data_IF_704749328633
#
_entry.id   IF_704749328633
#
_cell.length_a   1.000
_cell.length_b   1.000
_cell.length_c   1.000
_cell.angle_alpha   90.00
_cell.angle_beta   90.00
_cell.angle_gamma   90.00
#
_symmetry.space_group_name_H-M   'P 1'
#
loop_
_entity.id
_entity.type
_entity.pdbx_description
1 polymer ?
#
# COMPACT_ATOMS: atom_id res chain seq x y z
N UNK A 1 0.76 9.01 -32.96
CA UNK A 1 0.54 10.70 -32.46
C UNK A 1 1.68 10.36 -31.23
N UNK A 2 2.66 11.47 -31.52
CA UNK A 2 4.00 11.26 -29.96
C UNK A 2 3.69 12.09 -29.33
N UNK A 3 3.52 11.83 -28.25
CA UNK A 3 3.51 12.48 -26.77
C UNK A 3 4.48 13.25 -26.36
N UNK A 4 5.02 13.94 -25.63
CA UNK A 4 5.88 14.85 -24.92
C UNK A 4 6.04 13.81 -23.95
N UNK A 5 7.56 14.02 -24.01
CA UNK A 5 8.76 13.07 -22.99
C UNK A 5 7.96 13.28 -21.34
N UNK A 6 7.60 14.38 -21.21
CA UNK A 6 7.15 14.87 -19.46
C UNK A 6 5.77 13.99 -19.68
N UNK A 7 5.09 13.85 -20.43
CA UNK A 7 3.49 12.75 -20.85
C UNK A 7 3.66 11.56 -20.05
N UNK A 8 5.14 10.77 -20.24
CA UNK A 8 5.09 9.50 -20.08
C UNK A 8 5.79 9.32 -18.58
N UNK A 9 5.98 10.50 -17.94
CA UNK A 9 6.34 10.51 -16.64
C UNK A 9 5.13 10.41 -15.46
N UNK A 10 4.32 11.42 -16.33
CA UNK A 10 2.88 11.64 -15.98
C UNK A 10 2.38 10.74 -15.79
N UNK A 11 2.18 10.27 -16.62
CA UNK A 11 1.02 8.70 -16.78
C UNK A 11 1.74 7.38 -15.63
N UNK A 12 3.38 7.54 -15.63
CA UNK A 12 3.85 6.25 -15.19
C UNK A 12 4.05 6.91 -13.23
N UNK A 13 3.84 8.05 -12.98
CA UNK A 13 3.61 8.38 -11.91
C UNK A 13 1.99 8.12 -11.29
N UNK A 14 0.94 8.14 -12.23
CA UNK A 14 -0.34 8.29 -12.18
C UNK A 14 -0.96 6.93 -11.91
N UNK A 15 0.24 5.89 -12.88
CA UNK A 15 -0.09 4.54 -12.53
C UNK A 15 0.50 3.39 -11.74
N UNK A 16 2.06 3.73 -10.82
CA UNK A 16 2.68 3.71 -9.49
C UNK A 16 1.19 4.19 -8.76
N UNK A 17 0.66 4.80 -8.19
CA UNK A 17 -0.53 4.98 -7.30
C UNK A 17 -1.53 4.84 -7.55
N UNK A 18 -1.95 4.44 -9.15
CA UNK A 18 -3.19 3.88 -8.59
C UNK A 18 -2.62 2.01 -8.29
N UNK A 19 -1.26 1.45 -9.10
CA UNK A 19 -1.27 0.25 -8.65
C UNK A 19 -0.48 0.07 -6.91
N UNK A 20 -0.20 0.85 -5.92
CA UNK A 20 -0.26 1.54 -4.82
C UNK A 20 -1.49 1.30 -4.17
N UNK A 21 -2.35 1.92 -4.51
CA UNK A 21 -3.82 2.19 -4.00
C UNK A 21 -4.06 0.55 -4.22
N UNK A 22 -4.42 -0.13 -5.46
CA UNK A 22 -4.66 -1.98 -5.33
C UNK A 22 -3.75 -2.40 -4.48
N UNK A 23 -2.88 -2.00 -4.44
CA UNK A 23 -2.03 -3.48 -3.33
C UNK A 23 -2.69 -2.87 -1.74
N UNK A 24 -2.57 -1.26 -1.41
CA UNK A 24 -3.00 -0.65 -0.14
C UNK A 24 -4.29 -1.68 -0.11
N UNK A 25 -5.52 -1.47 -0.30
CA UNK A 25 -6.46 -2.24 -0.29
C UNK A 25 -6.42 -3.86 0.35
N UNK A 26 -5.22 -4.50 0.37
CA UNK A 26 -5.26 -5.63 0.69
C UNK A 26 -4.76 -5.92 2.48
N UNK A 27 -3.72 -4.57 2.32
CA UNK A 27 -3.20 -4.53 3.73
C UNK A 27 -4.15 -4.58 5.04
N UNK A 28 -5.23 -4.09 4.62
CA UNK A 28 -6.17 -3.71 5.74
C UNK A 28 -7.18 -4.63 5.99
N UNK A 29 -7.52 -5.26 4.58
CA UNK A 29 -8.80 -6.27 5.22
C UNK A 29 -8.27 -7.48 5.00
N UNK A 30 -7.60 -8.29 4.19
CA UNK A 30 -7.03 -9.55 4.53
C UNK A 30 -5.34 -10.11 5.22
N UNK A 31 -4.90 -10.81 5.66
CA UNK A 31 -3.78 -10.75 6.50
C UNK A 31 -2.77 -10.75 5.56
N UNK A 32 -1.92 -9.83 5.64
CA UNK A 32 -0.81 -9.88 4.34
C UNK A 32 -0.01 -11.36 3.72
N UNK A 33 -0.30 -12.30 4.75
CA UNK A 33 0.25 -13.56 4.56
C UNK A 33 -0.24 -14.52 3.12
N UNK A 34 -2.29 -13.81 3.07
CA UNK A 34 -2.74 -14.35 2.48
C UNK A 34 -2.62 -14.01 0.69
N UNK A 35 -1.82 -12.90 0.06
CA UNK A 35 -2.09 -12.55 -1.07
C UNK A 35 -0.49 -12.19 -1.15
N UNK A 36 -0.05 -11.94 -2.38
CA UNK A 36 0.93 -12.62 -2.92
C UNK A 36 1.22 -11.35 -4.56
N UNK A 37 1.99 -10.57 -4.32
CA UNK A 37 2.17 -9.73 -5.46
C UNK A 37 2.98 -9.48 -6.44
N UNK A 38 3.44 -10.02 -7.90
CA UNK A 38 4.66 -9.61 -8.67
C UNK A 38 3.92 -8.47 -9.28
N UNK A 39 5.14 -7.69 -9.87
CA UNK A 39 4.77 -6.31 -10.76
C UNK A 39 5.65 -6.22 -11.95
N UNK A 40 5.15 -5.93 -12.68
CA UNK A 40 5.88 -5.36 -14.23
C UNK A 40 5.45 -4.03 -14.43
N UNK A 41 6.73 -2.89 -15.07
CA UNK A 41 6.81 -1.55 -15.35
C UNK A 41 5.67 -1.92 -16.79
N UNK A 42 6.41 -2.63 -17.58
CA UNK A 42 5.59 -2.09 -19.17
C UNK A 42 4.93 -3.25 -20.03
N UNK A 43 3.94 -3.42 -19.52
CA UNK A 43 2.32 -2.61 -19.15
C UNK A 43 2.91 -2.70 -17.78
N UNK A 44 2.26 -2.13 -16.88
CA UNK A 44 1.38 -1.57 -15.18
C UNK A 44 0.94 -2.67 -15.30
N UNK A 45 1.43 -4.11 -14.80
CA UNK A 45 0.71 -4.94 -14.24
C UNK A 45 0.96 -5.85 -13.22
N UNK A 46 0.06 -6.05 -11.92
CA UNK A 46 -0.11 -6.52 -11.04
C UNK A 46 -0.59 -7.80 -11.17
N UNK A 47 0.67 -8.99 -11.05
CA UNK A 47 -0.13 -10.48 -11.01
C UNK A 47 -0.81 -10.67 -9.46
N UNK A 48 -2.00 -11.43 -9.07
CA UNK A 48 -2.16 -11.40 -7.44
C UNK A 48 -2.22 -12.78 -7.80
N UNK A 49 -1.45 -13.62 -6.95
CA UNK A 49 -1.62 -14.95 -6.12
C UNK A 49 -2.14 -14.79 -5.00
N UNK A 50 -3.24 -15.80 -4.55
CA UNK A 50 -3.30 -16.25 -3.37
C UNK A 50 -3.04 -17.38 -2.77
N UNK A 51 -2.80 -17.65 -1.42
CA UNK A 51 -2.12 -18.93 -0.59
C UNK A 51 -3.20 -19.87 -0.83
N UNK A 52 -4.70 -19.89 -0.72
CA UNK A 52 -5.54 -20.84 -1.08
C UNK A 52 -5.43 -21.49 -2.24
N UNK A 53 -6.03 -20.63 -3.46
CA UNK A 53 -5.98 -21.10 -4.69
C UNK A 53 -5.32 -20.44 -5.88
N UNK A 54 -3.90 -19.81 -5.21
CA UNK A 54 -2.55 -19.91 -6.22
C UNK A 54 -2.80 -18.36 -6.92
N UNK A 55 -2.74 -18.91 -8.30
CA UNK A 55 -2.80 -17.46 -9.28
C UNK A 55 -4.22 -17.20 -9.58
N UNK A 56 -4.29 -16.14 -8.90
CA UNK A 56 -6.39 -15.71 -9.59
C UNK A 56 -6.47 -14.41 -10.73
N UNK A 57 -4.86 -14.22 -11.45
CA UNK A 57 -5.03 -13.29 -12.51
C UNK A 57 -4.52 -11.96 -12.22
N UNK A 58 -4.78 -11.09 -13.20
CA UNK A 58 -3.73 -10.22 -13.48
C UNK A 58 -4.77 -9.02 -13.36
N UNK A 59 -3.93 -7.65 -12.92
CA UNK A 59 -4.18 -6.77 -13.52
C UNK A 59 -3.79 -5.65 -13.83
N UNK A 60 -3.97 -5.06 -15.25
CA UNK A 60 -3.03 -4.04 -16.65
C UNK A 60 -3.87 -2.91 -15.76
N UNK A 61 -2.84 -2.04 -15.39
CA UNK A 61 -2.75 -0.87 -15.44
C UNK A 61 -2.70 0.11 -16.51
N UNK A 62 -3.29 0.69 -17.68
CA UNK A 62 -3.76 1.21 -18.50
C UNK A 62 -4.04 2.79 -18.64
N UNK A 63 -2.85 3.99 -19.37
CA UNK A 63 -3.96 4.85 -19.63
C UNK A 63 -4.45 4.84 -20.94
N UNK A 64 -5.71 5.32 -21.07
CA UNK A 64 -6.40 4.98 -22.67
C UNK A 64 -6.56 6.65 -23.26
N UNK A 65 -6.51 7.73 -22.45
CA UNK A 65 -6.27 9.02 -22.96
C UNK A 65 -5.61 9.76 -21.40
N UNK A 66 -4.82 10.83 -21.80
CA UNK A 66 -4.22 11.75 -20.60
C UNK A 66 -5.34 11.60 -19.57
N UNK A 67 -4.78 11.25 -18.75
CA UNK A 67 -5.77 11.61 -17.49
C UNK A 67 -6.82 10.40 -16.89
N UNK A 68 -6.72 9.60 -17.74
CA UNK A 68 -7.83 8.55 -17.43
C UNK A 68 -7.55 7.14 -17.61
N UNK A 69 -7.38 6.67 -16.94
CA UNK A 69 -6.72 5.17 -16.03
C UNK A 69 -7.68 4.37 -16.31
N UNK A 70 -7.49 3.01 -17.05
CA UNK A 70 -8.38 2.30 -17.08
C UNK A 70 -7.70 0.84 -16.63
N UNK A 71 -8.28 -0.17 -16.13
CA UNK A 71 -8.01 -1.37 -15.16
C UNK A 71 -8.76 -2.25 -16.27
N UNK A 72 -7.54 -3.35 -16.83
CA UNK A 72 -7.83 -4.61 -17.53
C UNK A 72 -8.00 -5.83 -16.87
N UNK A 73 -8.73 -6.36 -16.14
CA UNK A 73 -8.87 -7.77 -15.55
C UNK A 73 -8.38 -8.89 -16.54
N UNK A 74 -7.16 -9.72 -16.36
CA UNK A 74 -6.72 -10.79 -17.34
C UNK A 74 -7.15 -12.12 -16.41
N UNK A 75 -7.74 -12.96 -17.33
CA UNK A 75 -7.77 -14.41 -16.51
C UNK A 75 -6.54 -14.91 -16.02
N UNK A 76 -6.70 -15.57 -14.77
CA UNK A 76 -6.00 -16.80 -14.74
C UNK A 76 -5.49 -17.51 -15.60
N UNK A 77 -3.69 -17.89 -15.26
CA UNK A 77 -2.85 -18.40 -16.54
C UNK A 77 -3.71 -20.63 -16.45
N UNK A 78 -3.39 -20.76 -17.84
CA UNK A 78 -4.08 -22.63 -17.80
C UNK A 78 -3.05 -23.26 -16.53
N UNK A 79 -3.65 -23.94 -16.14
CA UNK A 79 -3.42 -24.92 -15.28
C UNK A 79 -2.39 -25.84 -15.62
N UNK A 80 -1.26 -26.27 -15.40
CA UNK A 80 -0.59 -27.29 -15.59
C UNK A 80 -0.93 -28.66 -14.65
N UNK A 81 -0.25 -29.99 -15.23
CA UNK A 81 -1.03 -30.94 -14.51
C UNK A 81 -0.08 -31.09 -13.29
N UNK A 82 0.68 -30.67 -12.92
CA UNK A 82 1.12 -30.83 -11.63
C UNK A 82 1.03 -29.64 -10.90
N UNK A 83 0.32 -28.46 -11.28
CA UNK A 83 -0.40 -27.82 -10.11
C UNK A 83 -1.77 -27.98 -10.10
N UNK A 84 -2.23 -29.05 -11.05
CA UNK A 84 -3.84 -29.40 -10.56
C UNK A 84 -3.82 -30.46 -9.82
N UNK A 85 -2.60 -31.51 -9.83
CA UNK A 85 -2.17 -32.36 -8.56
C UNK A 85 -1.87 -31.89 -7.40
N UNK A 86 -1.50 -30.75 -6.97
CA UNK A 86 -1.14 -29.89 -5.79
C UNK A 86 -2.42 -29.49 -5.12
N UNK A 87 -3.33 -29.06 -5.94
CA UNK A 87 -5.09 -28.49 -5.35
C UNK A 87 -5.70 -29.98 -5.40
N UNK A 88 -5.43 -30.73 -5.82
CA UNK A 88 -6.55 -31.73 -6.18
C UNK A 88 -7.41 -31.89 -4.43
N UNK A 89 -6.91 -32.09 -3.57
CA UNK A 89 -7.68 -32.09 -2.45
C UNK A 89 -8.45 -30.71 -2.43
N UNK A 90 -8.08 -29.55 -2.40
CA UNK A 90 -9.11 -28.31 -2.08
C UNK A 90 -10.13 -28.67 -3.00
N UNK A 91 -10.08 -28.61 -4.96
CA UNK A 91 -10.70 -28.85 -5.45
C UNK A 91 -12.05 -29.45 -5.44
N UNK A 92 -11.85 -31.17 -4.41
CA UNK A 92 -12.40 -32.26 -4.20
C UNK A 92 -13.75 -31.34 -3.20
N UNK A 93 -12.89 -30.59 -2.26
CA UNK A 93 -13.45 -29.87 -1.19
C UNK A 93 -14.73 -29.11 -0.89
N UNK A 94 -14.14 -28.31 -2.63
CA UNK A 94 -14.61 -26.94 -3.17
C UNK A 94 -15.48 -27.04 -4.44
N UNK A 95 -15.32 -28.20 -5.19
CA UNK A 95 -16.17 -27.94 -7.03
C UNK A 95 -16.66 -29.16 -6.33
N UNK A 96 -18.02 -29.55 -6.72
CA UNK A 96 -18.72 -30.31 -7.20
C UNK A 96 -18.90 -31.06 -8.56
N UNK A 97 -17.67 -31.57 -8.65
CA UNK A 97 -17.94 -32.17 -9.92
C UNK A 97 -17.71 -33.91 -9.85
N UNK A 98 -19.42 -34.39 -11.02
CA UNK A 98 -19.20 -35.88 -11.05
C UNK A 98 -18.32 -36.65 -11.86
N UNK A 99 -18.02 -35.52 -12.87
CA UNK A 99 -16.73 -36.54 -13.60
C UNK A 99 -15.47 -36.54 -13.62
N UNK A 100 -15.04 -35.84 -12.37
CA UNK A 100 -13.42 -36.87 -11.88
C UNK A 100 -13.91 -38.20 -11.09
N UNK A 101 -15.25 -38.08 -10.31
CA UNK A 101 -15.55 -39.46 -9.41
C UNK A 101 -15.60 -40.50 -10.21
N UNK A 102 -16.13 -40.03 -11.65
CA UNK A 102 -16.49 -41.38 -12.71
C UNK A 102 -14.91 -41.80 -13.28
N UNK A 103 -14.47 -41.05 -13.87
CA UNK A 103 -12.81 -41.20 -14.26
C UNK A 103 -11.89 -41.30 -13.25
N UNK A 104 -11.77 -41.69 -12.32
CA UNK A 104 -11.41 -42.15 -10.33
C UNK A 104 -11.75 -43.90 -10.54
N UNK A 105 -13.48 -43.77 -10.61
CA UNK A 105 -13.67 -45.56 -10.91
C UNK A 105 -13.21 -46.11 -12.33
N UNK A 106 -13.00 -45.48 -13.29
CA UNK A 106 -12.35 -46.15 -14.71
C UNK A 106 -11.51 -46.16 -14.44
N UNK A 107 -10.42 -45.71 -13.38
CA UNK A 107 -9.06 -45.60 -13.60
C UNK A 107 -8.40 -44.85 -14.81
N UNK A 108 -8.82 -43.75 -15.01
CA UNK A 108 -8.46 -43.18 -16.32
C UNK A 108 -7.35 -41.66 -15.81
N UNK A 109 -6.80 -41.87 -15.39
CA UNK A 109 -5.57 -40.77 -14.39
C UNK A 109 -5.42 -39.35 -15.26
N UNK A 110 -5.24 -39.95 -16.77
CA UNK A 110 -5.32 -38.64 -17.20
C UNK A 110 -6.51 -37.58 -17.73
N UNK A 111 -8.17 -38.30 -17.64
CA UNK A 111 -9.08 -37.75 -17.71
C UNK A 111 -9.50 -37.19 -16.28
N UNK A 112 -8.89 -37.51 -15.30
CA UNK A 112 -9.06 -37.41 -13.73
C UNK A 112 -8.33 -35.91 -13.64
N UNK A 113 -7.08 -35.72 -14.10
CA UNK A 113 -6.15 -34.43 -13.89
C UNK A 113 -6.76 -33.40 -15.03
N UNK A 114 -7.30 -34.05 -15.88
CA UNK A 114 -7.75 -32.85 -17.26
C UNK A 114 -9.24 -32.17 -16.42
N UNK A 115 -9.58 -32.86 -16.09
CA UNK A 115 -10.84 -32.65 -14.64
C UNK A 115 -10.73 -31.58 -13.61
N UNK A 116 -9.57 -31.91 -13.18
CA UNK A 116 -9.38 -31.39 -11.64
C UNK A 116 -8.90 -29.78 -12.48
N UNK A 117 -8.34 -29.87 -13.54
CA UNK A 117 -7.31 -28.59 -14.15
C UNK A 117 -8.91 -27.74 -14.44
N UNK A 118 -9.31 -28.22 -15.09
CA UNK A 118 -10.80 -27.48 -15.58
C UNK A 118 -11.46 -26.41 -15.01
N UNK A 119 -11.63 -27.44 -13.58
CA UNK A 119 -12.69 -27.06 -12.25
C UNK A 119 -11.73 -25.93 -11.52
N UNK A 120 -10.12 -26.35 -11.45
CA UNK A 120 -9.49 -25.16 -10.67
C UNK A 120 -9.56 -24.07 -11.38
N UNK A 121 -9.09 -24.12 -12.71
CA UNK A 121 -9.61 -22.94 -13.68
C UNK A 121 -11.10 -22.44 -13.87
N UNK A 122 -11.76 -22.97 -13.26
CA UNK A 122 -13.24 -22.11 -13.53
C UNK A 122 -13.31 -21.69 -12.01
N UNK A 123 -13.09 -22.05 -10.99
CA UNK A 123 -13.06 -22.00 -10.03
C UNK A 123 -12.35 -20.93 -9.55
N UNK A 124 -10.85 -20.54 -9.94
CA UNK A 124 -10.29 -19.06 -9.97
C UNK A 124 -10.99 -18.07 -10.87
N UNK A 125 -11.73 -18.40 -11.85
CA UNK A 125 -12.42 -17.24 -12.50
C UNK A 125 -13.16 -16.52 -11.76
N UNK A 126 -14.51 -17.67 -10.95
CA UNK A 126 -15.46 -17.41 -10.37
C UNK A 126 -14.76 -16.72 -9.10
N UNK A 127 -13.64 -16.79 -8.39
CA UNK A 127 -12.83 -16.19 -7.40
C UNK A 127 -12.59 -14.96 -8.20
N UNK A 128 -11.92 -14.80 -9.30
CA UNK A 128 -11.34 -13.27 -9.63
C UNK A 128 -12.68 -12.55 -9.99
N UNK A 129 -13.83 -13.39 -10.39
CA UNK A 129 -15.08 -12.02 -10.16
C UNK A 129 -15.59 -11.64 -9.28
N UNK A 130 -15.53 -12.36 -7.99
CA UNK A 130 -15.93 -12.03 -6.85
C UNK A 130 -15.06 -10.91 -6.17
N UNK A 131 -13.20 -11.28 -6.66
CA UNK A 131 -12.36 -10.25 -6.13
C UNK A 131 -12.51 -8.74 -7.19
N UNK A 132 -12.82 -8.96 -8.09
CA UNK A 132 -12.72 -7.67 -9.05
C UNK A 132 -13.91 -6.68 -8.70
N UNK A 133 -15.22 -7.29 -7.79
CA UNK A 133 -16.04 -6.43 -7.42
C UNK A 133 -15.79 -5.99 -6.24
N UNK A 134 -15.18 -7.10 -5.37
CA UNK A 134 -14.61 -6.38 -3.93
C UNK A 134 -13.76 -5.23 -4.16
N UNK A 135 -12.67 -4.81 -5.32
CA UNK A 135 -11.42 -4.76 -5.33
C UNK A 135 -11.78 -2.75 -6.18
N UNK A 136 -12.79 -3.08 -7.27
CA UNK A 136 -13.38 -1.92 -7.01
C UNK A 136 -13.97 -0.96 -6.09
N UNK A 137 -14.68 -1.61 -5.40
CA UNK A 137 -15.51 -0.99 -4.42
C UNK A 137 -14.36 -0.86 -3.45
N UNK A 138 -13.22 -1.02 -3.15
CA UNK A 138 -12.15 -0.92 -2.05
C UNK A 138 -11.61 0.82 -2.39
N UNK A 139 -11.64 0.23 -4.05
CA UNK A 139 -10.91 1.41 -4.59
C UNK A 139 -11.35 3.13 -4.69
N UNK A 140 -12.91 2.87 -3.96
CA UNK A 140 -13.54 4.20 -3.51
C UNK A 140 -12.44 4.82 -2.47
N UNK A 141 -11.77 4.45 -1.96
CA UNK A 141 -11.41 4.81 -0.84
C UNK A 141 -10.47 6.10 -0.81
N UNK A 142 -9.77 5.81 -2.68
CA UNK A 142 -8.26 6.33 -3.24
C UNK A 142 -9.46 7.30 -4.17
N UNK A 143 -10.55 7.71 -4.31
CA UNK A 143 -11.29 8.09 -5.15
C UNK A 143 -11.41 7.63 -6.61
N UNK A 144 -11.32 6.62 -6.76
CA UNK A 144 -11.57 5.23 -8.28
C UNK A 144 -13.09 5.18 -8.16
N UNK A 145 -14.03 6.10 -8.44
CA UNK A 145 -15.14 5.66 -8.75
C UNK A 145 -15.86 5.24 -10.42
N UNK A 146 -15.14 5.67 -11.02
CA UNK A 146 -15.44 5.49 -12.73
C UNK A 146 -14.46 4.79 -13.52
N UNK A 147 -13.54 3.90 -12.63
CA UNK A 147 -12.28 2.78 -13.22
C UNK A 147 -13.55 1.50 -14.45
N UNK A 148 -13.95 1.94 -15.48
CA UNK A 148 -14.43 1.26 -16.19
C UNK A 148 -14.77 0.02 -15.79
N UNK A 149 -16.03 -0.38 -15.49
CA UNK A 149 -16.63 -1.51 -14.91
C UNK A 149 -16.41 -2.67 -15.56
N UNK A 150 -15.93 -3.78 -15.64
CA UNK A 150 -16.18 -4.70 -16.74
C UNK A 150 -17.49 -5.38 -16.60
N UNK A 151 -18.42 -4.67 -16.23
CA UNK A 151 -19.95 -4.96 -16.88
C UNK A 151 -20.20 -3.41 -17.37
N UNK A 152 -20.74 -3.35 -18.18
CA UNK A 152 -21.40 -2.42 -19.33
C UNK A 152 -22.21 -1.42 -18.02
N UNK A 153 -21.57 -0.49 -17.80
CA UNK A 153 -22.77 0.68 -17.09
C UNK A 153 -23.78 1.49 -18.53
N UNK A 154 -24.93 0.81 -18.21
CA UNK A 154 -25.60 1.33 -19.06
C UNK A 154 -26.13 2.72 -18.98
N UNK A 155 -25.59 4.09 -19.83
CA UNK A 155 -25.88 4.87 -19.40
C UNK A 155 -26.18 6.23 -18.14
N UNK A 156 -24.98 6.61 -17.30
CA UNK A 156 -24.72 7.07 -16.33
C UNK A 156 -24.38 8.26 -16.81
N UNK A 157 -24.88 9.43 -16.78
CA UNK A 157 -24.42 10.97 -17.23
C UNK A 157 -23.44 11.56 -16.36
N UNK A 158 -22.27 12.02 -15.73
CA UNK A 158 -21.22 12.11 -14.89
C UNK A 158 -22.02 13.36 -14.20
N UNK A 159 -22.97 12.92 -13.49
CA UNK A 159 -23.45 13.64 -12.21
C UNK A 159 -22.42 14.32 -11.01
N UNK A 160 -22.25 15.37 -11.01
CA UNK A 160 -21.16 16.35 -10.37
C UNK A 160 -21.72 16.12 -8.87
N UNK A 161 -22.99 15.25 -8.40
CA UNK A 161 -23.51 14.78 -7.02
C UNK A 161 -22.47 13.57 -6.77
N UNK A 162 -21.68 13.43 -5.63
CA UNK A 162 -21.10 12.57 -4.92
C UNK A 162 -22.40 12.24 -4.00
N UNK A 163 -22.41 10.55 -3.90
CA UNK A 163 -23.21 9.99 -2.94
C UNK A 163 -21.95 8.39 -2.48
N UNK A 164 -21.47 8.23 -1.92
CA UNK A 164 -20.44 7.02 -1.78
C UNK A 164 -20.31 6.57 -0.48
N UNK A 165 -20.03 5.24 -0.17
CA UNK A 165 -19.71 4.57 1.06
C UNK A 165 -18.90 4.00 1.02
N UNK A 166 -17.93 4.00 1.81
CA UNK A 166 -16.98 2.85 1.62
C UNK A 166 -16.62 2.08 3.45
N UNK A 167 -15.93 1.11 3.47
CA UNK A 167 -15.47 0.98 4.42
C UNK A 167 -13.57 0.83 4.28
N UNK A 168 -12.88 2.07 5.85
CA UNK A 168 -11.66 1.71 5.73
C UNK A 168 -10.61 1.51 7.07
N UNK A 169 -10.23 0.26 7.12
CA UNK A 169 -9.63 -0.19 8.12
C UNK A 169 -7.91 0.81 8.14
N UNK A 170 -8.12 1.44 9.71
CA UNK A 170 -7.04 2.09 10.07
C UNK A 170 -6.34 1.28 11.61
N UNK A 171 -4.99 1.55 11.70
CA UNK A 171 -4.37 1.84 12.83
C UNK A 171 -4.72 2.04 13.85
N UNK A 172 -5.19 3.29 13.89
CA UNK A 172 -5.94 4.47 15.17
C UNK A 172 -6.80 3.51 16.20
N UNK A 173 -7.03 3.74 17.06
CA UNK A 173 -8.43 3.58 17.95
C UNK A 173 -9.56 4.82 17.58
N UNK A 174 -10.84 4.22 17.73
CA UNK A 174 -11.56 5.13 16.93
C UNK A 174 -12.20 6.79 18.03
N UNK A 175 -11.34 6.40 19.62
CA UNK A 175 -10.63 8.04 20.52
C UNK A 175 -10.23 8.69 20.02
N UNK A 176 -8.35 8.06 19.02
CA UNK A 176 -7.50 8.56 18.79
C UNK A 176 -8.07 9.28 17.55
N UNK A 177 -8.64 8.63 16.65
CA UNK A 177 -9.76 8.94 15.08
C UNK A 177 -10.57 10.64 15.61
N UNK A 178 -11.37 10.13 16.87
CA UNK A 178 -12.09 11.82 16.86
C UNK A 178 -11.41 12.61 17.47
N UNK A 179 -10.23 12.46 18.32
CA UNK A 179 -9.08 13.92 18.70
C UNK A 179 -8.60 14.19 17.40
N UNK A 180 -7.66 13.17 16.54
CA UNK A 180 -7.14 13.73 15.16
C UNK A 180 -7.99 14.58 14.27
N UNK A 181 -9.40 14.18 14.05
CA UNK A 181 -10.08 14.98 13.27
C UNK A 181 -10.57 16.15 13.94
N UNK A 182 -10.68 16.41 14.96
CA UNK A 182 -10.60 17.37 15.77
C UNK A 182 -10.03 18.36 15.81
N UNK A 183 -8.66 18.02 15.67
CA UNK A 183 -7.53 19.30 15.93
C UNK A 183 -7.21 19.25 14.32
N UNK A 184 -7.47 18.42 13.29
CA UNK A 184 -7.72 18.69 11.84
C UNK A 184 -8.22 19.39 11.32
N UNK A 185 -9.99 19.36 11.85
CA UNK A 185 -10.63 20.47 11.58
C UNK A 185 -10.57 21.93 12.14
N UNK A 186 -10.08 22.04 13.11
CA UNK A 186 -9.51 23.05 13.76
C UNK A 186 -8.30 23.90 12.66
N UNK A 187 -7.66 23.25 12.70
CA UNK A 187 -6.20 23.82 11.35
C UNK A 187 -7.01 23.99 10.20
N UNK A 188 -7.53 23.28 10.04
CA UNK A 188 -8.38 23.66 8.74
C UNK A 188 -9.25 24.31 8.32
N UNK A 189 -10.17 24.81 9.52
CA UNK A 189 -10.70 26.33 9.89
C UNK A 189 -9.90 27.15 9.65
N UNK A 190 -8.75 27.49 9.71
CA UNK A 190 -8.03 28.44 9.91
C UNK A 190 -7.23 28.84 8.64
N UNK A 191 -7.51 28.71 7.47
CA UNK A 191 -7.52 28.13 6.25
C UNK A 191 -8.25 28.88 5.89
N UNK A 192 -8.32 30.44 4.76
CA UNK A 192 -9.20 31.03 4.24
C UNK A 192 -10.08 30.16 3.48
N UNK A 193 -10.02 29.17 2.71
CA UNK A 193 -10.45 28.15 1.53
C UNK A 193 -11.72 27.12 2.32
N UNK A 194 -11.49 27.03 3.89
CA UNK A 194 -12.01 26.07 4.39
C UNK A 194 -12.79 26.78 5.88
N UNK A 195 -13.21 28.22 5.91
CA UNK A 195 -13.73 28.95 7.15
C UNK A 195 -14.77 28.19 7.83
N UNK A 196 -15.50 27.71 6.98
CA UNK A 196 -16.81 27.34 7.03
C UNK A 196 -17.23 26.46 7.21
N UNK A 197 -15.97 25.39 7.73
CA UNK A 197 -15.83 23.71 7.77
C UNK A 197 -16.45 23.89 9.46
N UNK A 198 -17.78 22.79 9.38
CA UNK A 198 -18.10 22.31 10.57
C UNK A 198 -17.46 21.33 11.26
N UNK A 199 -17.32 20.98 12.02
CA UNK A 199 -16.85 19.51 12.54
C UNK A 199 -17.66 19.24 14.07
N UNK A 200 -18.19 18.26 13.76
CA UNK A 200 -19.29 17.17 14.98
C UNK A 200 -18.61 16.10 15.55
N UNK A 201 -18.03 15.84 16.69
CA UNK A 201 -17.23 14.84 17.01
C UNK A 201 -18.93 14.10 18.06
N UNK A 202 -19.21 13.04 18.08
CA UNK A 202 -20.22 12.37 18.65
C UNK A 202 -19.87 11.21 19.43
N UNK A 203 -20.00 10.98 20.75
CA UNK A 203 -20.11 9.48 21.00
C UNK A 203 -21.45 9.19 21.18
N UNK A 204 -21.55 7.61 20.67
CA UNK A 204 -22.78 6.63 21.37
C UNK A 204 -24.06 7.85 21.34
N UNK A 205 -24.69 8.28 20.25
CA UNK A 205 -26.01 9.28 20.05
C UNK A 205 -25.91 10.10 21.19
N UNK A 206 -24.94 10.78 22.25
CA UNK A 206 -24.95 12.42 22.73
C UNK A 206 -24.11 13.23 21.92
N UNK A 207 -24.66 14.28 22.46
CA UNK A 207 -23.91 15.19 21.20
C UNK A 207 -22.79 16.07 21.16
N UNK A 208 -21.51 16.66 20.80
CA UNK A 208 -20.49 17.30 20.74
C UNK A 208 -19.69 16.82 22.12
N UNK A 209 -19.06 16.34 22.05
CA UNK A 209 -18.61 15.98 23.53
C UNK A 209 -16.69 16.71 23.80
N UNK A 210 -16.70 17.50 24.18
CA UNK A 210 -15.57 18.55 24.16
C UNK A 210 -14.25 17.45 24.75
N UNK A 211 -14.57 16.56 25.74
CA UNK A 211 -13.13 15.26 26.15
C UNK A 211 -13.94 13.65 25.35
N UNK A 212 -12.77 13.32 24.74
CA UNK A 212 -12.79 12.30 24.00
C UNK A 212 -12.50 11.09 25.30
N UNK A 213 -13.27 10.51 25.69
CA UNK A 213 -12.75 9.05 26.54
C UNK A 213 -11.97 7.93 25.57
N UNK A 214 -10.63 7.74 26.31
CA UNK A 214 -9.56 6.76 25.38
C UNK A 214 -10.27 5.35 25.20
N UNK A 215 -11.40 5.14 26.31
CA UNK A 215 -11.86 3.77 25.66
C UNK A 215 -13.50 3.92 24.78
N UNK A 216 -13.70 5.09 24.23
CA UNK A 216 -14.68 5.97 23.11
C UNK A 216 -14.90 4.96 22.25
N UNK A 217 -16.15 4.43 21.81
CA UNK A 217 -16.21 3.22 20.51
C UNK A 217 -18.17 2.90 21.14
N UNK A 218 -18.62 3.67 19.42
CA UNK A 218 -17.99 4.22 17.99
C UNK A 218 -17.89 5.26 18.46
N UNK A 219 -16.88 6.17 17.85
CA UNK A 219 -16.84 7.64 17.55
C UNK A 219 -17.53 7.85 15.97
N UNK A 220 -18.22 8.66 16.71
CA UNK A 220 -19.16 9.37 15.28
C UNK A 220 -18.69 10.30 14.77
N UNK A 221 -17.95 10.95 13.51
CA UNK A 221 -17.57 12.51 12.95
C UNK A 221 -18.45 13.13 12.13
N UNK A 222 -18.84 14.02 12.17
CA UNK A 222 -19.40 14.99 10.63
C UNK A 222 -19.01 15.86 10.57
N UNK A 223 -18.68 15.64 9.13
CA UNK A 223 -17.95 17.49 8.51
C UNK A 223 -18.92 17.62 7.79
N UNK A 224 -19.16 19.13 7.51
CA UNK A 224 -19.74 19.68 6.65
C UNK A 224 -19.13 20.97 6.24
N UNK A 225 -19.28 21.09 4.71
CA UNK A 225 -18.52 22.20 4.08
C UNK A 225 -19.32 22.81 3.31
N UNK A 226 -20.18 23.97 3.37
CA UNK A 226 -21.18 24.34 2.21
C UNK A 226 -22.22 23.03 1.84
N UNK A 227 -21.98 22.64 0.62
CA UNK A 227 -22.73 21.63 -0.04
C UNK A 227 -22.22 19.93 0.17
N UNK A 228 -21.41 19.98 1.05
CA UNK A 228 -20.43 18.65 0.64
C UNK A 228 -20.79 18.28 2.72
N UNK A 229 -20.97 16.89 2.96
CA UNK A 229 -20.79 16.24 3.93
C UNK A 229 -19.88 14.86 4.18
N UNK A 230 -18.88 15.13 5.07
CA UNK A 230 -18.66 13.17 5.50
C UNK A 230 -18.91 13.42 6.81
N UNK A 231 -19.65 11.82 6.40
CA UNK A 231 -19.83 11.49 7.75
C UNK A 231 -19.18 10.19 7.91
N UNK A 232 -18.45 9.95 9.30
CA UNK A 232 -17.27 8.80 9.62
C UNK A 232 -17.86 7.88 11.08
N UNK A 233 -18.28 6.77 10.71
CA UNK A 233 -18.39 6.03 12.07
C UNK A 233 -16.81 4.88 12.30
N UNK A 234 -16.79 5.31 13.60
CA UNK A 234 -15.24 4.59 13.98
C UNK A 234 -15.07 3.98 14.81
N UNK A 235 -15.33 2.61 14.73
CA UNK A 235 -15.50 0.83 15.24
C UNK A 235 -14.01 0.41 15.82
N UNK A 236 -14.27 -0.16 16.79
CA UNK A 236 -12.79 -0.73 17.29
C UNK A 236 -12.87 -2.45 16.80
N UNK A 237 -11.96 -2.36 15.81
CA UNK A 237 -11.76 -4.08 15.64
C UNK A 237 -11.47 -4.87 16.48
N UNK A 238 -11.45 -6.27 16.43
CA UNK A 238 -11.29 -7.49 17.45
C UNK A 238 -9.55 -7.90 17.55
N UNK A 239 -8.68 -7.23 16.25
CA UNK A 239 -7.80 -7.53 15.81
C UNK A 239 -6.67 -6.49 16.16
N UNK A 240 -7.49 -4.87 16.72
CA UNK A 240 -6.81 -3.96 17.70
C UNK A 240 -6.75 -3.14 16.16
N UNK A 241 -6.94 -1.85 16.31
CA UNK A 241 -7.53 -0.60 15.40
C UNK A 241 -8.68 -0.47 15.12
N UNK A 242 -9.17 0.26 13.95
CA UNK A 242 -10.35 0.64 13.98
C UNK A 242 -11.03 0.21 12.75
N UNK A 243 -12.07 0.32 12.28
CA UNK A 243 -13.03 0.25 10.91
C UNK A 243 -13.86 1.52 10.99
N UNK A 244 -13.19 2.43 9.89
CA UNK A 244 -14.10 3.78 9.62
C UNK A 244 -15.11 3.22 8.49
N UNK A 245 -16.34 3.36 8.96
CA UNK A 245 -17.29 3.51 8.06
C UNK A 245 -17.68 4.82 7.02
N UNK A 246 -17.48 5.55 5.92
CA UNK A 246 -17.32 6.47 5.60
C UNK A 246 -18.66 6.96 4.51
N UNK A 247 -18.94 7.94 4.73
CA UNK A 247 -20.25 8.40 3.49
C UNK A 247 -19.62 10.04 3.12
N UNK A 248 -19.16 9.77 1.97
CA UNK A 248 -19.33 11.27 1.46
C UNK A 248 -20.34 11.93 0.38
N UNK A 249 -20.87 12.84 0.54
CA UNK A 249 -22.22 13.26 0.06
C UNK A 249 -21.51 14.62 -0.38
N UNK A 250 -21.88 15.21 -1.69
CA UNK A 250 -21.75 16.60 -2.07
C UNK A 250 -21.42 16.45 -3.61
N UNK A 251 -20.48 17.80 -3.69
CA UNK A 251 -19.55 17.72 -5.39
C UNK A 251 -18.49 16.77 -4.72
N UNK A 252 -17.69 17.39 -5.96
CA UNK A 252 -15.96 17.01 -6.12
C UNK A 252 -15.43 17.47 -5.27
N UNK A 253 -15.34 18.12 -4.48
CA UNK A 253 -14.51 18.55 -3.33
C UNK A 253 -14.69 18.13 -2.04
N UNK A 254 -15.63 16.90 -2.16
CA UNK A 254 -15.74 16.79 -1.35
C UNK A 254 -14.42 15.20 -0.79
N UNK A 255 -14.37 14.78 -2.36
CA UNK A 255 -12.78 14.26 -2.14
C UNK A 255 -11.37 15.26 -2.11
N UNK A 256 -11.77 15.65 -2.11
CA UNK A 256 -9.97 16.84 -1.54
C UNK A 256 -10.15 16.78 -0.14
N UNK A 257 -11.48 17.09 0.51
CA UNK A 257 -11.47 17.15 1.94
C UNK A 257 -11.12 15.79 2.74
N UNK A 258 -11.42 14.43 1.80
CA UNK A 258 -11.33 13.16 2.24
C UNK A 258 -9.94 12.67 1.86
N UNK A 259 -9.34 13.49 0.84
CA UNK A 259 -7.92 13.21 0.52
C UNK A 259 -6.83 14.02 1.68
N UNK A 260 -7.25 14.89 2.05
CA UNK A 260 -6.32 15.73 3.26
C UNK A 260 -6.53 14.81 4.73
N UNK A 261 -8.03 14.43 4.87
CA UNK A 261 -7.82 13.27 5.94
C UNK A 261 -7.18 12.01 6.06
N UNK A 262 -7.02 11.61 4.73
CA UNK A 262 -6.02 10.37 4.42
C UNK A 262 -4.87 10.47 4.22
N UNK A 263 -4.48 11.92 3.89
CA UNK A 263 -2.68 12.02 4.12
C UNK A 263 -2.44 12.43 5.86
N UNK A 264 -3.67 12.68 6.44
CA UNK A 264 -3.00 12.82 7.70
C UNK A 264 -3.49 11.40 8.15
N UNK A 265 -3.68 10.67 8.57
CA UNK A 265 -4.21 9.11 8.49
C UNK A 265 -2.74 8.64 8.22
N UNK A 266 -2.59 8.73 6.94
CA UNK A 266 -0.94 8.48 6.54
C UNK A 266 0.10 8.59 7.46
N UNK A 267 0.54 10.10 7.69
CA UNK A 267 1.09 11.06 8.22
C UNK A 267 1.67 10.33 9.73
N UNK A 268 0.29 9.76 10.45
CA UNK A 268 0.13 8.64 11.59
C UNK A 268 0.94 7.79 11.50
N UNK A 269 1.19 6.98 10.52
CA UNK A 269 1.04 5.59 9.97
C UNK A 269 0.36 4.62 10.35
N UNK A 270 -1.01 5.27 10.38
CA UNK A 270 -2.06 4.33 10.68
C UNK A 270 -2.84 3.88 9.55
N UNK A 271 -2.05 4.36 8.15
CA UNK A 271 -2.16 3.17 7.01
C UNK A 271 -0.56 4.22 6.22
N UNK A 272 -0.59 2.77 5.36
CA UNK A 272 0.86 2.94 4.31
C UNK A 272 0.37 2.88 2.73
N UNK A 273 0.42 4.14 1.71
CA UNK A 273 0.82 3.02 0.56
C UNK A 273 2.09 2.44 0.67
N UNK A 274 2.44 1.42 -0.35
CA UNK A 274 3.16 0.94 -0.76
C UNK A 274 4.37 1.24 -0.84
N UNK A 275 5.44 1.97 -1.08
CA UNK A 275 6.43 1.79 -2.17
C UNK A 275 6.48 0.79 -3.43
N UNK A 276 6.52 1.53 -4.34
CA UNK A 276 6.68 0.60 -5.58
C UNK A 276 7.83 0.78 -5.97
N UNK A 277 8.93 -0.16 -5.92
CA UNK A 277 10.09 -0.18 -5.95
C UNK A 277 10.65 -0.17 -8.15
N UNK A 278 10.89 0.30 -8.26
CA UNK A 278 11.59 0.29 -10.07
C UNK A 278 12.55 -1.46 -9.79
N UNK A 279 12.03 -2.52 -10.53
CA UNK A 279 12.71 -3.29 -11.35
C UNK A 279 14.17 -2.71 -11.72
N UNK A 280 15.28 -2.84 -10.61
CA UNK A 280 16.68 -2.27 -11.38
C UNK A 280 16.95 -2.64 -12.50
N UNK A 281 17.36 -1.80 -13.66
CA UNK A 281 17.01 -2.65 -15.22
C UNK A 281 18.25 -3.47 -14.86
N UNK A 282 18.23 -4.82 -15.39
CA UNK A 282 19.00 -5.87 -15.75
C UNK A 282 20.03 -5.37 -16.40
N UNK A 283 21.13 -4.88 -16.36
CA UNK A 283 22.33 -4.49 -17.06
C UNK A 283 22.44 -5.95 -17.68
N UNK A 284 22.39 -6.27 -18.87
CA UNK A 284 23.09 -7.27 -19.69
C UNK A 284 24.22 -7.32 -19.47
N UNK A 285 24.91 -8.63 -18.55
CA UNK A 285 25.92 -9.06 -18.24
C UNK A 285 26.62 -9.38 -19.37
N UNK A 286 27.13 -8.35 -20.34
CA UNK A 286 28.09 -8.66 -21.43
C UNK A 286 29.66 -9.17 -20.43
N UNK A 287 30.02 -10.59 -20.35
CA UNK A 287 31.09 -11.15 -20.02
C UNK A 287 32.33 -10.22 -20.34
N UNK A 288 33.20 -9.98 -20.11
CA UNK A 288 34.72 -9.51 -19.83
C UNK A 288 35.39 -8.74 -18.41
N UNK A 289 36.38 -9.14 -18.24
CA UNK A 289 37.12 -8.95 -16.64
C UNK A 289 37.39 -7.42 -16.11
N UNK A 290 37.08 -7.43 -15.25
CA UNK A 290 37.95 -6.52 -14.02
C UNK A 290 38.41 -5.14 -14.35
N UNK A 291 38.57 -4.23 -14.21
CA UNK A 291 38.81 -3.00 -13.42
C UNK A 291 37.87 -2.55 -12.38
N UNK A 292 38.14 -2.97 -10.93
CA UNK A 292 37.73 -2.73 -9.41
C UNK A 292 37.83 -1.14 -9.20
N UNK A 293 36.77 0.07 -9.92
CA UNK A 293 36.62 1.57 -9.63
C UNK A 293 34.72 1.63 -8.92
N UNK A 294 34.74 1.28 -7.67
CA UNK A 294 34.44 2.62 -6.76
C UNK A 294 32.74 2.63 -6.80
N UNK A 295 32.21 1.18 -6.21
CA UNK A 295 31.02 1.26 -5.86
C UNK A 295 30.89 2.46 -4.86
N UNK A 296 28.92 3.40 -5.27
CA UNK A 296 28.51 4.44 -4.88
C UNK A 296 28.12 3.90 -3.72
N UNK A 297 27.64 5.01 -2.38
CA UNK A 297 28.33 5.12 -1.53
C UNK A 297 26.64 4.63 -0.58
N UNK A 298 25.73 3.96 -1.38
CA UNK A 298 24.56 4.03 -0.09
C UNK A 298 24.68 2.55 0.75
N UNK A 299 25.33 1.34 0.81
CA UNK A 299 25.02 0.65 1.88
C UNK A 299 26.65 0.04 2.56
N UNK A 300 27.35 1.27 2.53
CA UNK A 300 28.61 0.26 3.24
C UNK A 300 28.71 -0.29 4.36
N UNK A 301 27.65 0.55 5.17
CA UNK A 301 27.44 -0.39 6.48
C UNK A 301 26.84 -1.65 6.61
N UNK A 302 26.46 -1.95 5.55
CA UNK A 302 25.58 -3.54 5.46
C UNK A 302 26.60 -4.36 5.74
N UNK A 303 27.47 -4.21 5.66
CA UNK A 303 29.10 -5.39 5.59
C UNK A 303 29.25 -5.38 6.77
N UNK A 304 28.79 -4.23 8.20
CA UNK A 304 29.01 -4.62 9.36
C UNK A 304 27.41 -5.88 9.88
N UNK A 305 28.18 -6.99 10.19
CA UNK A 305 27.10 -7.89 10.89
C UNK A 305 26.32 -7.54 11.80
N UNK A 306 24.81 -7.94 12.04
CA UNK A 306 23.61 -7.09 13.11
C UNK A 306 23.93 -7.48 14.38
N UNK A 307 25.01 -7.64 15.14
CA UNK A 307 25.30 -7.83 16.26
C UNK A 307 25.14 -6.85 17.24
N UNK A 308 24.00 -7.00 18.02
CA UNK A 308 24.10 -6.12 18.76
C UNK A 308 23.23 -4.68 17.87
N UNK A 309 23.69 -3.42 18.45
CA UNK A 309 23.43 -2.83 18.26
C UNK A 309 24.32 -1.99 16.94
N UNK A 310 25.40 -2.67 16.42
CA UNK A 310 27.13 -2.07 16.10
C UNK A 310 26.58 -1.38 14.18
N UNK A 311 25.15 -1.90 13.93
CA UNK A 311 24.57 -1.85 12.46
C UNK A 311 23.97 -0.68 12.69
N UNK A 312 23.12 -0.38 13.99
CA UNK A 312 22.71 1.32 13.84
C UNK A 312 23.33 2.23 14.36
N UNK A 313 24.68 1.49 14.96
CA UNK A 313 25.73 2.83 15.17
C UNK A 313 26.14 3.25 14.50
N UNK A 314 26.79 2.42 12.97
CA UNK A 314 27.16 2.82 12.10
C UNK A 314 26.28 3.99 11.23
N UNK A 315 25.35 3.11 11.29
CA UNK A 315 24.24 3.51 10.31
C UNK A 315 23.86 5.03 10.68
N UNK A 316 24.06 5.54 11.92
CA UNK A 316 23.68 6.68 12.45
C UNK A 316 24.83 7.22 12.32
N UNK A 317 25.84 7.24 12.26
CA UNK A 317 27.25 7.57 12.15
C UNK A 317 27.31 8.18 10.83
N UNK A 318 27.13 7.67 9.78
CA UNK A 318 27.28 7.99 8.49
C UNK A 318 25.99 9.36 8.77
N UNK A 319 24.84 8.97 8.93
CA UNK A 319 24.05 10.22 9.07
C UNK A 319 24.41 11.58 9.44
N UNK A 320 25.63 11.16 10.62
CA UNK A 320 26.29 12.49 10.99
C UNK A 320 26.18 12.62 12.02
N UNK A 321 25.10 11.27 13.58
CA UNK A 321 25.20 11.92 14.57
C UNK A 321 26.23 11.96 15.43
N UNK A 322 26.07 12.89 16.53
CA UNK A 322 27.02 12.82 17.52
C UNK A 322 26.90 11.74 18.57
N UNK A 323 28.30 11.11 18.80
CA UNK A 323 28.07 9.85 19.83
C UNK A 323 26.89 9.81 21.17
N UNK A 324 26.38 11.16 21.21
CA UNK A 324 25.43 11.29 22.28
C UNK A 324 24.21 11.32 21.92
N UNK A 325 24.09 11.75 20.72
CA UNK A 325 22.56 11.74 20.20
C UNK A 325 22.34 10.06 19.07
N UNK A 326 23.44 9.42 19.38
CA UNK A 326 23.60 7.87 19.33
C UNK A 326 22.99 7.16 20.66
N UNK A 327 23.75 7.34 21.34
CA UNK A 327 23.53 6.99 22.91
C UNK A 327 22.25 7.01 22.67
N UNK A 328 20.95 8.02 22.71
CA UNK A 328 19.97 8.27 23.01
C UNK A 328 19.38 7.54 22.45
N UNK A 329 19.71 7.54 21.19
CA UNK A 329 18.45 6.15 20.24
C UNK A 329 18.84 5.22 20.27
N UNK A 330 19.80 4.49 20.92
CA UNK A 330 20.46 2.92 20.96
C UNK A 330 20.31 2.46 22.46
N UNK A 331 20.25 3.54 22.99
CA UNK A 331 19.90 3.02 24.84
C UNK A 331 21.39 2.87 25.46
N UNK A 332 22.16 3.54 25.02
CA UNK A 332 24.02 3.26 25.29
C UNK A 332 24.51 4.42 25.93
N UNK A 333 25.30 4.37 26.37
CA UNK A 333 26.46 5.33 27.07
C UNK A 333 26.75 6.15 25.96
N UNK A 334 27.53 7.50 25.90
CA UNK A 334 28.39 7.87 24.98
C UNK A 334 29.54 7.49 24.78
N UNK A 335 30.42 6.91 25.95
CA UNK A 335 31.61 6.23 25.96
C UNK A 335 31.62 4.91 25.63
N UNK A 336 30.53 4.04 25.14
CA UNK A 336 30.16 3.08 25.19
C UNK A 336 29.74 2.84 23.51
N UNK A 337 29.61 3.93 22.91
CA UNK A 337 29.45 4.26 21.55
C UNK A 337 30.65 4.58 20.99
N UNK A 338 31.72 5.38 21.41
CA UNK A 338 32.79 5.88 21.12
C UNK A 338 33.46 4.34 20.93
N UNK A 339 33.56 3.75 21.96
CA UNK A 339 34.56 2.50 22.22
C UNK A 339 33.85 1.74 20.91
N UNK A 340 32.67 1.36 21.08
CA UNK A 340 32.32 0.59 19.63
C UNK A 340 32.82 1.03 18.23
N UNK A 341 32.26 2.36 17.88
CA UNK A 341 33.05 3.07 16.73
C UNK A 341 34.15 2.43 16.50
N UNK A 342 35.08 2.51 17.49
CA UNK A 342 36.71 2.89 17.73
C UNK A 342 37.30 1.35 17.07
N UNK A 343 36.18 0.36 17.75
CA UNK A 343 36.20 -1.29 17.40
C UNK A 343 35.54 -1.42 15.86
N UNK A 344 34.89 -1.04 15.92
CA UNK A 344 33.91 -1.16 14.20
C UNK A 344 35.47 -0.70 13.42
N UNK A 345 35.46 0.56 13.51
CA UNK A 345 36.89 0.89 12.60
C UNK A 345 38.20 0.14 12.57
N UNK A 346 38.45 -0.80 14.01
CA UNK A 346 39.49 -1.90 13.90
C UNK A 346 39.56 -2.85 13.33
N UNK A 347 37.78 -3.13 13.08
CA UNK A 347 37.85 -4.89 12.84
C UNK A 347 37.08 -4.43 11.16
N UNK A 348 36.78 -3.37 10.78
CA UNK A 348 35.87 -3.58 9.37
C UNK A 348 37.20 -2.17 8.75
N UNK A 349 37.76 -1.42 8.95
CA UNK A 349 38.66 -0.50 8.07
C UNK A 349 38.05 1.05 8.19
N UNK A 350 38.97 2.29 8.17
CA UNK A 350 38.35 3.45 7.80
C UNK A 350 37.37 3.83 6.91
N UNK A 351 37.55 2.52 6.12
CA UNK A 351 36.65 2.74 4.50
C UNK A 351 35.01 2.79 5.22
N UNK A 352 35.30 0.95 6.07
CA UNK A 352 33.71 1.57 6.42
C UNK A 352 33.09 2.11 7.67
N UNK A 353 33.96 2.42 8.58
CA UNK A 353 33.76 3.24 9.45
C UNK A 353 35.11 4.89 9.62
N UNK A 354 34.48 5.66 8.71
CA UNK A 354 35.33 6.82 8.94
C UNK A 354 35.70 7.79 9.98
N UNK A 355 36.28 8.58 9.73
CA UNK A 355 37.04 10.03 10.64
C UNK A 355 35.94 11.03 10.40
N UNK A 356 35.09 11.73 11.40
CA UNK A 356 34.48 12.75 11.12
C UNK A 356 34.56 14.10 10.62
N UNK A 357 35.82 14.03 10.21
CA UNK A 357 36.20 14.89 9.26
C UNK A 357 36.34 14.67 7.82
N UNK A 358 36.00 13.79 7.14
CA UNK A 358 36.37 13.65 6.33
C UNK A 358 34.73 13.08 5.18
N UNK A 359 33.76 13.51 6.19
CA UNK A 359 32.24 13.06 5.32
C UNK A 359 31.26 14.56 5.61
N UNK A 360 31.96 15.15 5.49
CA UNK A 360 31.35 17.13 5.21
C UNK A 360 31.07 17.47 4.04
N UNK A 361 29.68 16.43 3.58
CA UNK A 361 28.90 16.96 2.57
C UNK A 361 28.67 18.38 2.36
N UNK A 362 29.00 19.56 2.22
CA UNK A 362 29.14 20.98 2.01
C UNK A 362 27.70 21.18 0.97
N UNK A 363 26.84 21.60 1.77
CA UNK A 363 25.78 22.51 1.74
C UNK A 363 25.95 23.21 0.42
N UNK A 364 25.33 23.51 -1.18
CA UNK A 364 25.35 24.68 -1.85
C UNK A 364 25.21 25.94 -0.79
N UNK A 365 26.08 26.88 -0.83
CA UNK A 365 25.56 27.64 0.01
C UNK A 365 24.59 28.43 -1.19
N UNK A 366 23.50 29.28 -0.77
CA UNK A 366 23.02 30.23 -1.60
C UNK A 366 24.20 31.44 -2.27
N UNK A 367 23.66 31.54 -3.46
CA UNK A 367 24.75 32.83 -4.12
C UNK A 367 23.91 33.91 -3.60
N UNK A 368 24.40 34.92 -3.47
CA UNK A 368 24.48 36.25 -2.72
C UNK A 368 24.34 37.50 -4.21
N UNK A 369 23.55 37.45 -4.88
CA UNK A 369 23.30 38.36 -5.53
C UNK A 369 23.52 38.45 -7.05
#
# INVERSE_FOLDING_TARGET
MNFHPDYHIFANITLKKLAASIIACFHSVYDPGSFQFSQSIEPFTLQITCQKWGDIGRVVCSESQTGKTELRFDPPQGIAPDVANAYEKLVREECLNVKWTLADILSQDDQVVITLSEALYKKRLERQQEFIVWLLDQLQIFGYSDMGSPFPSVNSAPTDKIDRHFDFPIQGTPAQFGVMIRQFASLLSSQAESQKLLCQVSLTGNKDTLQIPADANPVEVKIVLAKNQIAINAHLLPSSGSLLRVQLRGEKNVWLIWDKIRNELEKLGWFALPEILEPSKTVEIKVEPQQIETSTPAEVWMMIPNIGANRDIVRFWYQGLTCGQIATRVGLTKKTILNRINRLRKDYGIQIVPYRKSNFIKKPKDVPN
#
